data_IF_625717480902
#
_entry.id   IF_625717480902
#
_cell.length_a   1.000
_cell.length_b   1.000
_cell.length_c   1.000
_cell.angle_alpha   90.00
_cell.angle_beta   90.00
_cell.angle_gamma   90.00
#
_symmetry.space_group_name_H-M   'P 1'
#
loop_
_entity.id
_entity.type
_entity.pdbx_description
1 polymer ?
#
# COMPACT_ATOMS: atom_id res chain seq x y z
N UNK A 1 -1.50 -20.00 2.60
CA UNK A 1 -1.98 -19.09 2.22
C UNK A 1 -1.53 -17.95 2.87
N UNK A 2 -1.85 -16.52 2.24
CA UNK A 2 -1.76 -15.14 2.53
C UNK A 2 -2.85 -14.87 3.49
N UNK A 3 -3.29 -14.13 4.22
CA UNK A 3 -3.85 -13.51 5.12
C UNK A 3 -3.20 -11.91 4.76
N UNK A 4 -4.44 -10.90 5.15
CA UNK A 4 -4.47 -10.24 5.07
C UNK A 4 -5.25 -9.30 6.50
N UNK A 5 -4.90 -9.36 7.53
CA UNK A 5 -5.50 -8.59 8.62
C UNK A 5 -5.86 -7.30 8.44
N UNK A 6 -5.36 -6.47 7.63
CA UNK A 6 -5.92 -5.30 7.32
C UNK A 6 -6.83 -4.32 6.52
N UNK A 7 -7.23 -6.08 5.90
CA UNK A 7 -7.85 -5.88 4.19
C UNK A 7 -9.27 -5.01 4.57
N UNK A 8 -10.14 -4.52 5.55
CA UNK A 8 -11.04 -4.35 6.04
C UNK A 8 -11.06 -2.53 6.73
N UNK A 9 -9.80 -2.21 7.43
CA UNK A 9 -9.49 -1.14 7.71
C UNK A 9 -9.65 -0.47 7.45
N UNK A 10 -10.23 1.22 7.42
CA UNK A 10 -9.73 2.23 7.02
C UNK A 10 -8.27 2.65 7.10
N UNK A 11 -7.67 3.56 6.34
CA UNK A 11 -6.34 3.83 5.88
C UNK A 11 -6.58 4.76 6.58
N UNK A 12 -5.19 4.91 8.22
CA UNK A 12 -5.16 6.19 8.81
C UNK A 12 -3.57 6.56 8.34
N UNK A 13 -3.98 7.89 8.88
CA UNK A 13 -2.63 8.75 8.67
C UNK A 13 -1.40 7.66 8.86
N UNK A 14 -0.77 7.33 9.63
CA UNK A 14 0.10 6.37 9.73
C UNK A 14 0.42 5.40 8.72
N UNK A 15 -0.82 4.91 8.29
CA UNK A 15 -0.59 3.62 7.49
C UNK A 15 -0.04 4.55 5.65
N UNK A 16 -0.55 5.58 5.64
CA UNK A 16 -0.29 6.56 4.09
C UNK A 16 1.17 6.98 4.97
N UNK A 17 1.13 7.40 5.39
CA UNK A 17 2.91 7.86 5.96
C UNK A 17 3.94 6.23 5.39
N UNK A 18 3.57 5.23 6.10
CA UNK A 18 4.43 4.42 5.55
C UNK A 18 4.51 3.44 4.54
N UNK A 19 3.45 3.60 3.75
CA UNK A 19 3.34 3.67 2.22
C UNK A 19 4.03 4.53 1.38
N UNK A 20 3.77 5.96 1.83
CA UNK A 20 4.71 6.73 0.78
C UNK A 20 5.85 6.75 0.98
N UNK A 21 6.64 6.28 2.08
CA UNK A 21 7.86 6.38 2.66
C UNK A 21 8.32 5.02 1.69
N UNK A 22 7.71 3.78 2.13
CA UNK A 22 8.37 2.73 1.23
C UNK A 22 8.29 2.87 -0.07
N UNK A 23 7.01 3.27 -1.02
CA UNK A 23 7.26 3.89 -2.45
C UNK A 23 8.16 4.46 -3.12
N UNK A 24 8.66 5.78 -1.71
CA UNK A 24 9.78 6.26 -2.22
C UNK A 24 11.18 5.69 -2.06
N UNK A 25 10.98 4.64 -1.22
CA UNK A 25 12.08 4.16 -1.08
C UNK A 25 12.50 3.10 -2.18
N UNK A 26 11.78 2.84 -3.36
CA UNK A 26 11.30 1.65 -3.91
C UNK A 26 11.40 0.35 -3.96
N UNK A 27 10.41 0.47 -2.62
CA UNK A 27 9.94 -1.00 -2.33
C UNK A 27 8.80 -1.52 -3.20
N UNK A 28 8.51 -3.13 -3.41
CA UNK A 28 7.77 -3.71 -4.52
C UNK A 28 6.70 -3.34 -3.79
N UNK A 29 5.42 -3.69 -4.97
CA UNK A 29 3.81 -3.91 -4.37
C UNK A 29 3.87 -5.36 -3.04
N UNK A 30 4.48 -6.56 -3.46
CA UNK A 30 4.55 -7.43 -2.75
C UNK A 30 5.17 -7.19 -1.02
N UNK A 31 5.89 -6.23 -1.32
CA UNK A 31 6.49 -6.01 0.53
C UNK A 31 5.65 -4.82 1.28
N UNK A 32 5.09 -3.83 0.21
CA UNK A 32 4.36 -3.06 0.76
C UNK A 32 3.02 -3.96 1.65
N UNK A 33 2.48 -4.91 0.56
CA UNK A 33 1.30 -5.09 1.24
C UNK A 33 1.57 -6.58 2.12
N UNK A 34 2.64 -6.70 2.18
CA UNK A 34 3.32 -7.80 3.42
C UNK A 34 3.22 -7.47 4.80
N UNK A 35 3.80 -5.21 4.50
CA UNK A 35 4.14 -5.10 5.42
C UNK A 35 2.76 -4.04 6.21
N UNK A 36 2.30 -3.76 5.48
CA UNK A 36 0.76 -3.22 5.63
C UNK A 36 -0.29 -4.72 6.26
N UNK A 37 -0.30 -5.58 5.59
CA UNK A 37 -1.38 -6.23 5.98
C UNK A 37 -2.40 -6.19 4.99
N UNK A 38 -2.35 -5.74 3.52
CA UNK A 38 -3.43 -5.31 3.15
C UNK A 38 -2.95 -5.88 1.44
N UNK A 39 -4.01 -6.21 0.28
CA UNK A 39 -4.46 -6.92 -0.95
C UNK A 39 -3.28 -5.92 -1.32
N UNK A 40 -2.75 -6.67 -2.55
CA UNK A 40 -1.91 -5.35 -3.54
C UNK A 40 -3.14 -4.96 -4.23
N UNK A 41 -4.06 -5.63 -4.53
CA UNK A 41 -4.86 -4.02 -5.19
C UNK A 41 -5.00 -3.15 -4.25
N UNK A 42 -5.47 -2.99 -2.88
CA UNK A 42 -5.80 -1.65 -2.30
C UNK A 42 -4.28 -0.99 -2.23
N UNK A 43 -3.15 -1.48 -1.84
CA UNK A 43 -1.99 -0.85 -2.25
C UNK A 43 -1.79 -0.01 -3.56
N UNK A 44 -1.81 -0.81 -4.63
CA UNK A 44 -1.98 -0.34 -5.82
C UNK A 44 -3.12 1.43 -5.86
N UNK A 45 -3.84 1.36 -5.26
CA UNK A 45 -5.13 1.83 -5.47
C UNK A 45 -4.66 3.21 -4.70
N UNK A 46 -4.48 2.77 -3.60
CA UNK A 46 -3.78 4.06 -2.66
C UNK A 46 -2.55 4.37 -2.74
N UNK A 47 -1.62 4.19 -3.69
CA UNK A 47 -0.79 4.97 -4.67
C UNK A 47 -1.13 5.39 -5.68
N UNK A 48 -2.05 5.00 -6.29
CA UNK A 48 -2.75 5.85 -7.48
C UNK A 48 -3.15 7.05 -6.71
N UNK A 49 -4.03 7.23 -5.50
CA UNK A 49 -4.73 8.22 -4.82
C UNK A 49 -3.60 9.03 -4.52
N UNK A 50 -2.33 8.79 -3.84
CA UNK A 50 -1.25 9.80 -3.72
C UNK A 50 -0.27 10.14 -4.21
N UNK A 51 0.16 9.54 -5.33
CA UNK A 51 0.85 9.87 -6.58
C UNK A 51 0.47 9.53 -7.91
N UNK A 52 -0.89 9.55 -8.07
CA UNK A 52 -1.32 9.59 -9.59
C UNK A 52 -1.73 7.91 -9.94
N UNK A 53 -2.83 8.42 -11.25
CA UNK A 53 -2.70 6.82 -12.11
C UNK A 53 -1.92 6.20 -12.30
N UNK A 54 -0.64 6.84 -12.29
CA UNK A 54 0.65 6.12 -13.62
C UNK A 54 1.42 5.69 -12.72
N UNK A 55 1.04 6.17 -11.33
CA UNK A 55 2.33 5.61 -10.07
C UNK A 55 2.48 3.91 -10.07
N UNK A 56 1.90 3.39 -10.51
CA UNK A 56 1.48 1.51 -10.40
C UNK A 56 0.67 1.51 -11.66
N UNK A 57 1.00 0.32 -12.13
CA UNK A 57 0.71 -0.11 -13.72
C UNK A 57 0.15 -1.61 -13.34
#
# INVERSE_FOLDING_TARGET
RQTYPNAYKPWIKADDDELRQMFINGESIAAMSQKLGRHHGSIKMRLQKHFGEDAVQ
#
